data_IF_998914974955
#
_entry.id   IF_998914974955
#
_cell.length_a   1.000
_cell.length_b   1.000
_cell.length_c   1.000
_cell.angle_alpha   90.00
_cell.angle_beta   90.00
_cell.angle_gamma   90.00
#
_symmetry.space_group_name_H-M   'P 1'
#
loop_
_entity.id
_entity.type
_entity.pdbx_description
1 polymer ?
#
# COMPACT_ATOMS: atom_id res chain seq x y z
N UNK A 1 3.23 16.25 3.97
CA UNK A 1 2.51 17.43 3.37
C UNK A 1 1.10 17.32 3.44
N UNK A 2 0.60 17.93 3.36
CA UNK A 2 -1.06 18.53 2.97
C UNK A 2 -1.61 17.58 1.80
N UNK A 3 -2.95 16.84 2.40
CA UNK A 3 -3.78 16.51 1.59
C UNK A 3 -4.05 17.45 0.07
N UNK A 4 -4.18 16.68 -0.71
CA UNK A 4 -4.72 17.82 -2.06
C UNK A 4 -6.21 17.13 -2.13
N UNK A 5 -6.99 18.19 -2.03
CA UNK A 5 -8.66 18.23 -2.01
C UNK A 5 -9.14 17.77 -3.01
N UNK A 6 -9.92 17.22 -4.13
CA UNK A 6 -10.64 17.49 -5.27
C UNK A 6 -11.63 18.39 -5.13
N UNK A 7 -12.05 19.22 -4.21
CA UNK A 7 -13.22 19.98 -3.99
C UNK A 7 -13.49 20.47 -2.99
N UNK A 8 -14.48 21.71 -2.91
CA UNK A 8 -14.50 22.03 -1.82
C UNK A 8 -15.03 21.34 -0.82
N UNK A 9 -15.46 21.11 0.47
CA UNK A 9 -15.93 20.21 1.47
C UNK A 9 -15.48 19.06 1.63
N UNK A 10 -14.75 18.45 0.65
CA UNK A 10 -14.12 17.46 0.85
C UNK A 10 -13.26 17.30 1.98
N UNK A 11 -12.45 18.01 2.67
CA UNK A 11 -11.54 17.85 3.71
C UNK A 11 -12.73 17.51 5.11
N UNK A 12 -13.57 18.01 4.84
CA UNK A 12 -14.86 18.33 6.11
C UNK A 12 -15.20 17.01 6.27
N UNK A 13 -15.99 16.37 5.23
CA UNK A 13 -16.77 15.18 4.94
C UNK A 13 -15.42 13.81 5.18
N UNK A 14 -14.04 13.90 4.84
CA UNK A 14 -12.84 13.50 5.32
C UNK A 14 -12.69 13.21 6.83
N UNK A 15 -13.16 14.41 7.26
CA UNK A 15 -12.58 14.33 8.99
C UNK A 15 -14.04 13.95 9.51
N UNK A 16 -15.13 14.37 9.21
CA UNK A 16 -15.93 13.57 9.40
C UNK A 16 -16.60 11.79 9.38
N UNK A 17 -15.92 11.53 8.82
CA UNK A 17 -15.69 9.87 8.31
C UNK A 17 -14.23 9.37 8.09
N UNK A 18 -13.39 9.57 9.41
CA UNK A 18 -12.26 8.79 9.05
C UNK A 18 -12.11 7.13 9.15
N UNK A 19 -11.12 7.07 8.47
CA UNK A 19 -11.01 5.78 7.55
C UNK A 19 -10.69 4.83 8.67
N UNK A 20 -10.10 5.30 9.62
CA UNK A 20 -10.03 4.05 10.77
C UNK A 20 -11.32 3.84 11.50
N UNK A 21 -12.60 4.59 11.62
CA UNK A 21 -13.71 4.24 12.12
C UNK A 21 -14.16 3.30 10.68
N UNK A 22 -14.00 3.99 9.50
CA UNK A 22 -15.21 2.75 8.37
C UNK A 22 -14.31 1.30 8.70
N UNK A 23 -13.03 1.12 8.66
CA UNK A 23 -12.42 0.00 8.73
C UNK A 23 -12.70 -0.78 9.65
N UNK A 24 -12.76 -0.21 11.43
CA UNK A 24 -13.56 -1.00 12.49
C UNK A 24 -15.18 -1.23 12.12
N UNK A 25 -15.96 -0.19 11.71
CA UNK A 25 -17.22 -0.76 11.26
C UNK A 25 -16.94 -1.79 10.11
N UNK A 26 -16.52 -2.09 9.40
CA UNK A 26 -16.62 -3.12 8.02
C UNK A 26 -15.83 -4.38 8.95
N UNK A 27 -14.96 -4.18 9.85
CA UNK A 27 -14.21 -4.98 10.62
C UNK A 27 -15.65 -5.90 10.99
N UNK A 28 -16.46 -5.35 12.21
CA UNK A 28 -17.43 -5.51 12.99
C UNK A 28 -18.77 -5.92 12.19
N UNK A 29 -18.97 -5.76 11.10
CA UNK A 29 -20.22 -6.07 9.90
C UNK A 29 -19.89 -7.26 9.18
N UNK A 30 -18.55 -7.34 8.64
CA UNK A 30 -17.88 -8.76 8.24
C UNK A 30 -17.93 -9.56 9.32
N UNK A 31 -17.43 -9.45 11.17
CA UNK A 31 -17.37 -10.89 11.50
C UNK A 31 -19.08 -11.07 12.22
N UNK A 32 -20.03 -10.26 11.71
CA UNK A 32 -21.57 -10.53 12.04
C UNK A 32 -22.19 -11.51 10.85
N UNK A 33 -21.59 -10.95 10.15
CA UNK A 33 -22.22 -11.91 8.64
C UNK A 33 -21.34 -12.97 8.45
N UNK A 34 -20.57 -13.51 8.86
CA UNK A 34 -19.48 -14.50 9.10
C UNK A 34 -19.52 -14.98 7.37
N UNK A 35 -18.94 -13.49 6.92
CA UNK A 35 -18.47 -13.35 5.65
C UNK A 35 -17.29 -14.50 4.90
N UNK A 36 -17.77 -15.00 3.69
CA UNK A 36 -17.33 -15.99 3.22
C UNK A 36 -16.03 -15.27 2.13
N UNK A 37 -15.15 -15.72 1.73
CA UNK A 37 -14.34 -15.54 -0.23
C UNK A 37 -13.86 -16.47 -0.71
N UNK A 38 -14.36 -16.65 -1.90
CA UNK A 38 -14.34 -17.45 -2.76
C UNK A 38 -12.87 -17.77 -3.16
N UNK A 39 -11.96 -18.23 -3.56
CA UNK A 39 -10.72 -17.87 -3.72
C UNK A 39 -10.55 -18.16 -5.88
N UNK A 40 -10.34 -17.37 -6.21
CA UNK A 40 -10.36 -17.58 -7.59
C UNK A 40 -8.98 -17.05 -8.35
N UNK A 41 -7.92 -17.86 -8.55
CA UNK A 41 -7.12 -18.12 -9.01
C UNK A 41 -5.86 -16.38 -8.38
N UNK A 42 -5.83 -15.55 -8.88
CA UNK A 42 -5.18 -14.21 -8.22
C UNK A 42 -5.95 -13.38 -7.53
N UNK A 43 -7.15 -13.50 -7.24
CA UNK A 43 -8.08 -12.51 -6.78
C UNK A 43 -9.34 -13.92 -5.52
N UNK A 44 -9.44 -13.11 -4.64
CA UNK A 44 -10.88 -13.71 -3.91
C UNK A 44 -11.92 -12.91 -4.31
N UNK A 45 -13.48 -13.11 -4.33
CA UNK A 45 -14.43 -13.22 -4.49
C UNK A 45 -15.10 -12.99 -3.31
N UNK A 46 -15.80 -12.01 -2.86
CA UNK A 46 -16.23 -12.33 -1.69
C UNK A 46 -18.27 -11.42 -1.94
N UNK A 47 -19.06 -12.11 -1.90
CA UNK A 47 -20.70 -12.10 -1.73
C UNK A 47 -21.01 -11.31 -0.66
N UNK A 48 -21.71 -10.03 -0.95
CA UNK A 48 -22.03 -9.11 0.42
C UNK A 48 -23.16 -8.55 0.31
N UNK A 49 -24.07 -8.36 1.17
CA UNK A 49 -25.29 -7.39 0.85
C UNK A 49 -24.99 -6.10 0.72
N UNK A 50 -26.07 -5.08 0.80
CA UNK A 50 -25.69 -3.76 0.48
C UNK A 50 -25.18 -3.08 1.83
N UNK A 51 -25.35 -3.26 2.99
CA UNK A 51 -24.63 -2.39 3.77
C UNK A 51 -23.10 -2.71 4.25
N UNK A 52 -22.47 -3.82 3.65
CA UNK A 52 -21.13 -4.65 3.83
C UNK A 52 -20.75 -4.06 2.46
N UNK A 53 -21.63 -3.62 1.63
CA UNK A 53 -20.66 -3.69 0.11
C UNK A 53 -20.41 -1.83 0.57
N UNK A 54 -21.52 -1.42 0.96
CA UNK A 54 -21.06 0.29 1.37
C UNK A 54 -19.92 0.54 2.26
N UNK A 55 -19.76 -0.48 3.16
CA UNK A 55 -19.02 -0.32 3.97
C UNK A 55 -17.16 -0.76 3.23
N UNK A 56 -17.00 -1.20 2.08
CA UNK A 56 -16.35 -1.80 1.76
C UNK A 56 -15.54 -0.86 0.07
N UNK A 57 -16.68 -0.43 -0.28
CA UNK A 57 -16.30 0.99 -0.85
C UNK A 57 -15.56 1.76 -0.46
N UNK A 58 -16.13 2.22 1.06
CA UNK A 58 -15.92 3.45 1.62
C UNK A 58 -14.36 3.23 2.64
N UNK A 59 -13.95 1.88 3.09
CA UNK A 59 -12.93 1.58 3.55
C UNK A 59 -11.76 1.20 2.43
N UNK A 60 -12.66 1.17 0.76
CA UNK A 60 -11.27 0.80 -0.05
C UNK A 60 -11.07 -0.54 -0.30
N UNK A 61 -12.03 -1.41 -0.07
CA UNK A 61 -11.15 -2.64 0.19
C UNK A 61 -11.97 -3.07 -1.64
N UNK A 62 -11.13 -3.89 -2.30
CA UNK A 62 -11.43 -4.16 -3.78
C UNK A 62 -12.58 -3.69 -4.89
N UNK A 63 -12.75 -4.40 -5.63
CA UNK A 63 -13.89 -3.56 -6.63
C UNK A 63 -15.23 -4.30 -7.07
N UNK A 64 -16.32 -3.80 -6.93
CA UNK A 64 -17.81 -4.34 -7.46
C UNK A 64 -17.05 -4.79 -8.63
N UNK A 65 -18.09 -6.15 -8.42
CA UNK A 65 -18.47 -7.00 -9.84
C UNK A 65 -19.70 -6.65 -10.41
N UNK A 66 -20.28 -6.10 -11.61
CA UNK A 66 -21.58 -5.82 -12.03
C UNK A 66 -21.97 -7.08 -12.16
N UNK A 67 -23.61 -7.23 -11.16
CA UNK A 67 -24.65 -8.57 -10.86
C UNK A 67 -25.84 -8.23 -11.98
N UNK A 68 -26.04 -9.14 -12.23
CA UNK A 68 -27.91 -8.89 -12.48
C UNK A 68 -28.83 -8.63 -11.25
N UNK A 69 -28.60 -9.64 -10.26
CA UNK A 69 -29.23 -9.46 -9.29
C UNK A 69 -29.06 -8.26 -8.73
N UNK A 70 -30.28 -7.53 -7.51
CA UNK A 70 -30.29 -6.33 -7.05
C UNK A 70 -29.87 -6.23 -5.75
N UNK A 71 -30.04 -7.58 -4.88
CA UNK A 71 -29.76 -7.34 -3.38
C UNK A 71 -28.52 -8.17 -2.73
N UNK A 72 -28.08 -8.86 -3.86
CA UNK A 72 -26.45 -9.63 -3.52
C UNK A 72 -25.39 -8.73 -4.70
N UNK A 73 -24.04 -8.02 -4.06
CA UNK A 73 -22.79 -7.47 -4.55
C UNK A 73 -21.85 -8.67 -4.46
N UNK A 74 -21.17 -9.01 -5.43
CA UNK A 74 -19.70 -9.63 -5.37
C UNK A 74 -19.11 -8.44 -5.38
N UNK A 75 -17.74 -8.72 -4.54
CA UNK A 75 -16.85 -7.95 -4.48
C UNK A 75 -15.18 -8.96 -4.58
N UNK A 76 -14.70 -8.23 -5.70
CA UNK A 76 -13.41 -8.93 -6.20
C UNK A 76 -12.31 -8.07 -5.27
N UNK A 77 -11.41 -8.81 -4.48
CA UNK A 77 -10.32 -8.69 -3.67
C UNK A 77 -9.20 -9.15 -4.54
N UNK A 78 -8.04 -8.06 -4.16
CA UNK A 78 -6.52 -8.61 -4.58
C UNK A 78 -6.11 -9.37 -3.41
N UNK A 79 -5.09 -10.53 -3.35
CA UNK A 79 -4.63 -11.24 -2.45
C UNK A 79 -3.91 -10.11 -1.59
N UNK A 80 -3.52 -9.00 -1.97
CA UNK A 80 -3.02 -8.62 -0.49
C UNK A 80 -4.49 -8.08 0.47
N UNK A 81 -5.22 -7.41 -0.55
CA UNK A 81 -6.74 -7.23 0.53
C UNK A 81 -7.15 -8.26 1.42
N UNK A 82 -7.48 -9.34 0.21
CA UNK A 82 -7.82 -10.42 1.05
C UNK A 82 -7.07 -11.20 2.12
N UNK A 83 -6.01 -11.15 2.30
CA UNK A 83 -5.21 -11.79 3.20
C UNK A 83 -4.96 -10.88 4.34
N UNK A 84 -5.34 -9.33 4.23
CA UNK A 84 -5.22 -8.55 5.44
C UNK A 84 -6.36 -9.10 5.78
N UNK A 85 -7.71 -8.82 5.22
CA UNK A 85 -9.02 -9.19 6.23
C UNK A 85 -8.72 -9.96 6.46
N UNK A 86 -8.40 -11.29 6.13
CA UNK A 86 -8.05 -12.66 6.88
C UNK A 86 -7.36 -12.74 7.96
N UNK A 87 -6.09 -12.15 7.85
CA UNK A 87 -5.20 -12.63 8.63
C UNK A 87 -4.84 -11.46 9.66
N UNK A 88 -4.80 -9.64 9.18
CA UNK A 88 -5.09 -8.71 10.37
C UNK A 88 -6.40 -8.33 10.93
N UNK A 89 -7.21 -8.60 10.17
CA UNK A 89 -8.36 -7.92 10.77
C UNK A 89 -9.36 -8.96 11.52
N UNK A 90 -8.91 -10.62 10.80
CA UNK A 90 -9.47 -11.20 11.18
C UNK A 90 -10.91 -11.32 10.76
N UNK A 91 -11.49 -10.88 10.02
CA UNK A 91 -13.21 -10.55 9.39
C UNK A 91 -13.20 -11.19 8.33
N UNK A 92 -12.86 -12.17 7.95
CA UNK A 92 -12.88 -12.79 6.48
C UNK A 92 -12.54 -14.44 6.54
N UNK A 93 -13.65 -15.33 5.77
CA UNK A 93 -13.02 -16.32 6.12
C UNK A 93 -12.68 -16.79 4.05
N UNK A 94 -11.36 -17.29 4.01
CA UNK A 94 -11.46 -17.75 2.47
C UNK A 94 -11.61 -19.72 2.53
N UNK A 95 -12.39 -19.81 1.08
CA UNK A 95 -12.79 -21.03 0.94
C UNK A 95 -12.31 -21.38 -0.29
N UNK A 96 -11.82 -22.47 -0.84
CA UNK A 96 -11.50 -23.04 -1.85
C UNK A 96 -12.66 -23.25 -2.53
N UNK A 97 -12.70 -23.56 -3.85
CA UNK A 97 -13.57 -24.11 -4.90
C UNK A 97 -14.22 -25.31 -4.30
N UNK A 98 -13.49 -26.45 -3.52
CA UNK A 98 -14.47 -27.80 -3.39
C UNK A 98 -15.26 -26.98 -1.76
N UNK A 99 -14.92 -25.82 -1.18
CA UNK A 99 -16.07 -26.11 -0.13
C UNK A 99 -14.95 -25.55 1.41
N UNK A 100 -14.17 -26.37 0.95
CA UNK A 100 -13.07 -26.22 2.37
C UNK A 100 -12.24 -25.21 2.32
N UNK A 101 -12.39 -24.47 3.98
CA UNK A 101 -11.52 -23.27 4.26
C UNK A 101 -10.06 -23.58 4.37
N UNK A 102 -9.71 -22.42 4.05
CA UNK A 102 -7.90 -22.46 4.24
C UNK A 102 -7.70 -21.41 5.55
N UNK A 103 -6.33 -22.72 5.70
CA UNK A 103 -5.69 -21.87 6.97
C UNK A 103 -4.64 -20.93 6.38
N UNK A 104 -4.76 -19.57 7.46
CA UNK A 104 -3.57 -18.64 7.07
C UNK A 104 -2.63 -19.30 6.78
N UNK A 105 -1.99 -20.07 6.37
CA UNK A 105 -1.12 -20.97 6.25
C UNK A 105 -1.15 -21.47 4.91
N UNK A 106 -1.92 -22.34 4.70
CA UNK A 106 -2.70 -22.81 3.16
C UNK A 106 -2.63 -21.44 2.13
N UNK A 107 -3.24 -20.52 2.66
CA UNK A 107 -3.56 -19.17 2.21
C UNK A 107 -2.03 -18.76 1.57
N UNK A 108 -1.24 -18.31 2.70
CA UNK A 108 0.12 -18.12 2.50
C UNK A 108 0.62 -18.67 1.24
N UNK A 109 0.97 -19.64 1.50
CA UNK A 109 2.02 -20.68 0.64
C UNK A 109 0.76 -20.54 -1.14
N UNK A 110 -0.49 -20.78 -0.75
CA UNK A 110 -0.99 -20.67 -2.14
C UNK A 110 -0.94 -19.37 -2.73
N UNK A 111 -1.15 -18.03 -2.09
CA UNK A 111 -0.69 -16.46 -2.59
C UNK A 111 1.02 -16.62 -3.03
N UNK A 112 1.79 -16.89 -2.00
CA UNK A 112 3.51 -17.13 -2.60
C UNK A 112 3.08 -17.75 -3.67
N UNK A 113 3.12 -18.42 -3.88
CA UNK A 113 3.17 -19.71 -5.40
C UNK A 113 2.67 -19.05 -6.81
N UNK A 114 1.62 -18.23 -6.32
CA UNK A 114 0.74 -17.23 -7.50
C UNK A 114 1.68 -16.12 -7.63
N UNK A 115 2.39 -15.40 -6.87
CA UNK A 115 3.04 -13.99 -6.80
C UNK A 115 4.40 -14.15 -5.58
N UNK A 116 5.54 -14.72 -6.84
CA UNK A 116 6.69 -14.97 -5.69
C UNK A 116 7.25 -14.06 -4.19
N UNK A 117 6.77 -12.19 -5.04
CA UNK A 117 6.77 -11.54 -4.48
C UNK A 117 6.10 -10.87 -3.55
N UNK A 118 4.49 -11.38 -3.22
CA UNK A 118 3.60 -11.73 -1.98
C UNK A 118 4.12 -11.47 -0.85
N UNK A 119 5.14 -12.10 -0.39
CA UNK A 119 5.28 -11.63 1.41
C UNK A 119 5.96 -10.17 1.20
N UNK A 120 6.59 -9.18 0.57
CA UNK A 120 7.40 -8.33 0.21
C UNK A 120 6.21 -6.99 -0.15
N UNK A 121 5.29 -7.54 -0.95
CA UNK A 121 4.18 -6.72 -1.33
C UNK A 121 3.17 -6.50 -0.10
N UNK A 122 2.73 -7.70 0.48
CA UNK A 122 1.54 -7.58 1.69
C UNK A 122 2.34 -6.96 2.74
N UNK A 123 3.72 -7.38 3.36
CA UNK A 123 4.02 -6.48 4.13
C UNK A 123 3.92 -4.87 4.27
N UNK A 124 4.43 -4.61 3.16
CA UNK A 124 4.23 -3.28 2.19
C UNK A 124 2.87 -2.79 2.56
N UNK A 125 2.03 -3.64 1.66
CA UNK A 125 0.80 -2.89 1.78
C UNK A 125 0.17 -3.03 3.40
N UNK A 126 -0.13 -3.93 4.37
CA UNK A 126 -0.26 -4.29 5.73
C UNK A 126 0.68 -2.91 6.49
N UNK A 127 1.70 -2.69 6.02
CA UNK A 127 2.33 -0.92 7.08
C UNK A 127 1.67 0.01 6.40
N UNK A 128 1.17 -0.21 5.01
CA UNK A 128 0.29 1.29 4.56
C UNK A 128 -1.00 1.06 5.63
N UNK A 129 -1.87 0.11 5.18
CA UNK A 129 -3.03 0.05 5.82
C UNK A 129 -3.46 0.28 7.41
N UNK A 130 -2.06 -0.19 8.38
CA UNK A 130 -1.97 0.11 9.68
C UNK A 130 -1.83 1.25 10.14
N UNK A 131 -0.95 2.42 8.86
CA UNK A 131 -0.91 3.34 9.56
C UNK A 131 -2.14 4.37 8.63
N UNK A 132 -3.43 3.62 8.63
CA UNK A 132 -4.45 4.12 8.11
C UNK A 132 -4.56 4.74 6.44
N UNK A 133 -3.72 4.23 5.80
CA UNK A 133 -3.43 4.64 4.45
C UNK A 133 -4.67 3.87 3.44
N UNK A 134 -5.08 4.76 2.52
CA UNK A 134 -5.69 4.02 1.38
C UNK A 134 -5.05 3.85 0.70
N UNK A 135 -4.50 2.09 0.25
CA UNK A 135 -3.85 1.76 -0.46
C UNK A 135 -4.59 0.77 -1.99
N UNK A 136 -4.57 1.54 -3.06
CA UNK A 136 -5.00 1.22 -4.02
C UNK A 136 -3.99 0.59 -5.37
N UNK A 137 -4.10 -0.37 -6.33
CA UNK A 137 -2.58 -0.65 -7.28
C UNK A 137 -2.88 0.27 -7.80
N UNK A 138 -0.99 0.48 -8.06
CA UNK A 138 -0.67 1.63 -8.83
C UNK A 138 -0.35 1.17 -10.01
N UNK A 139 -0.58 -0.15 -11.19
CA UNK A 139 -0.27 -0.41 -12.32
C UNK A 139 -1.17 0.62 -13.01
N UNK A 140 -1.80 1.48 -12.90
CA UNK A 140 -1.85 2.83 -13.80
C UNK A 140 -0.87 3.80 -14.05
N UNK A 141 0.50 3.77 -13.42
CA UNK A 141 1.32 5.05 -13.03
C UNK A 141 3.06 3.92 -13.09
N UNK A 142 2.75 2.41 -13.34
CA UNK A 142 4.02 1.60 -13.05
C UNK A 142 4.54 1.61 -12.23
N UNK A 143 4.04 1.34 -10.78
CA UNK A 143 4.61 1.15 -9.79
C UNK A 143 3.37 0.07 -8.88
N UNK A 144 3.78 -0.43 -7.52
CA UNK A 144 2.90 -1.84 -7.02
C UNK A 144 1.88 -1.13 -6.31
N UNK A 145 1.69 -0.21 -5.90
CA UNK A 145 0.59 0.79 -5.09
C UNK A 145 0.62 2.59 -5.29
N UNK A 146 -0.74 2.92 -5.14
CA UNK A 146 -0.97 4.51 -4.72
C UNK A 146 -1.30 4.09 -3.02
N UNK A 147 -1.08 5.43 -2.73
CA UNK A 147 -1.63 5.68 -1.15
C UNK A 147 -2.37 6.88 -1.23
N UNK A 148 -3.42 7.29 -0.94
CA UNK A 148 -4.25 7.77 -0.27
C UNK A 148 -4.63 8.68 1.14
N UNK A 149 -4.54 9.74 1.46
CA UNK A 149 -5.07 9.99 2.68
C UNK A 149 -6.29 9.53 3.18
N UNK A 150 -7.00 9.25 2.45
CA UNK A 150 -8.56 9.45 2.47
C UNK A 150 -8.99 8.74 1.07
N UNK A 151 -10.69 8.73 1.24
CA UNK A 151 -11.06 8.00 0.04
C UNK A 151 -10.97 8.87 -1.06
N UNK A 152 -10.56 8.04 -2.65
CA UNK A 152 -9.79 8.65 -3.62
C UNK A 152 -11.27 9.91 -4.26
N UNK A 153 -11.90 9.49 -3.61
CA UNK A 153 -13.26 10.80 -4.46
C UNK A 153 -13.12 12.04 -4.04
N UNK A 154 -12.44 11.91 -2.46
CA UNK A 154 -12.07 13.28 -1.69
C UNK A 154 -11.03 13.84 -2.33
N UNK A 155 -10.18 13.25 -2.35
CA UNK A 155 -8.59 13.28 -2.45
C UNK A 155 -7.60 12.99 -3.01
N UNK A 156 -6.79 13.45 -3.61
CA UNK A 156 -5.47 13.02 -5.16
C UNK A 156 -4.41 11.84 -3.98
N UNK A 157 -4.21 10.97 -4.62
CA UNK A 157 -3.08 10.08 -3.84
C UNK A 157 -1.87 10.91 -3.51
N UNK A 158 -1.41 10.76 -2.54
CA UNK A 158 -0.15 11.54 -2.16
C UNK A 158 0.81 10.79 -3.00
N UNK A 159 1.49 9.35 -2.44
CA UNK A 159 2.58 8.29 -2.69
C UNK A 159 2.28 7.94 -3.91
N UNK A 160 2.99 7.52 -5.32
CA UNK A 160 3.28 6.21 -5.81
C UNK A 160 4.17 5.55 -4.94
N UNK A 161 3.87 4.29 -4.93
CA UNK A 161 4.45 3.33 -3.74
C UNK A 161 5.12 2.32 -4.50
N UNK A 162 6.45 2.04 -4.45
CA UNK A 162 7.53 1.03 -4.64
C UNK A 162 7.62 -0.04 -3.41
N UNK A 163 7.52 -0.93 -3.27
CA UNK A 163 7.94 -2.13 -2.38
C UNK A 163 8.86 -2.64 -2.93
N UNK A 164 10.44 -3.14 -2.24
CA UNK A 164 11.84 -3.29 -2.31
C UNK A 164 11.77 -4.58 -1.62
N UNK A 165 12.83 -5.66 -2.00
CA UNK A 165 13.17 -5.95 -0.54
C UNK A 165 14.81 -5.92 -0.66
N UNK A 166 15.05 -5.62 0.90
CA UNK A 166 16.55 -5.64 1.17
C UNK A 166 17.08 -7.33 1.20
N UNK A 167 18.25 -7.18 0.53
CA UNK A 167 19.39 -8.41 0.25
C UNK A 167 19.72 -8.57 -1.24
N UNK A 168 20.49 -9.70 -1.03
CA UNK A 168 21.19 -10.11 -2.65
C UNK A 168 20.37 -10.71 -3.58
N UNK A 169 18.71 -11.19 -3.20
CA UNK A 169 17.77 -11.82 -3.50
C UNK A 169 16.90 -10.63 -3.49
N UNK A 170 16.88 -9.31 -4.49
CA UNK A 170 16.10 -8.60 -4.89
C UNK A 170 14.99 -9.23 -5.86
N UNK A 171 13.66 -9.60 -5.27
CA UNK A 171 12.95 -10.41 -6.29
C UNK A 171 12.22 -9.69 -6.91
N UNK A 172 12.10 -8.51 -6.62
CA UNK A 172 11.57 -7.24 -7.46
C UNK A 172 12.18 -6.22 -8.66
N UNK A 173 13.73 -6.46 -8.73
CA UNK A 173 14.11 -6.25 -9.78
C UNK A 173 13.99 -4.43 -9.78
N UNK A 174 13.53 -3.61 -9.35
CA UNK A 174 13.66 -2.87 -9.80
C UNK A 174 14.37 -1.95 -8.84
N UNK A 175 14.26 -0.58 -10.18
CA UNK A 175 15.31 0.78 -9.30
C UNK A 175 17.11 0.49 -9.19
N UNK A 176 17.36 -0.87 -9.93
CA UNK A 176 18.73 -1.47 -10.23
C UNK A 176 19.70 -0.45 -10.88
N UNK A 177 19.13 0.38 -11.58
CA UNK A 177 20.14 1.15 -12.64
C UNK A 177 19.30 2.85 -12.32
N UNK A 178 20.17 3.93 -12.68
CA UNK A 178 19.63 5.48 -12.20
C UNK A 178 18.59 5.22 -13.55
N UNK A 179 18.21 4.90 -14.30
CA UNK A 179 17.79 5.16 -15.33
C UNK A 179 16.46 4.82 -15.13
N UNK A 180 16.49 3.61 -14.50
CA UNK A 180 14.36 3.50 -13.74
C UNK A 180 14.34 4.28 -12.55
N UNK A 181 15.20 4.68 -11.92
CA UNK A 181 15.46 5.70 -10.61
C UNK A 181 14.50 7.13 -11.56
N UNK A 182 15.31 7.82 -12.70
CA UNK A 182 14.56 8.43 -13.36
C UNK A 182 13.72 8.80 -13.88
N UNK A 183 13.43 7.35 -14.48
CA UNK A 183 12.03 7.13 -15.54
C UNK A 183 10.75 7.24 -14.15
N UNK A 184 11.00 6.40 -13.08
CA UNK A 184 10.05 6.18 -12.27
C UNK A 184 9.42 7.87 -11.20
N UNK A 185 10.61 8.86 -11.07
CA UNK A 185 10.36 9.71 -10.30
C UNK A 185 9.77 10.77 -11.49
N UNK A 186 9.99 10.77 -13.08
CA UNK A 186 9.61 11.06 -14.05
C UNK A 186 8.14 10.79 -13.82
N UNK A 187 7.80 10.08 -13.95
CA UNK A 187 6.28 9.02 -13.81
C UNK A 187 5.76 9.87 -12.69
N UNK A 188 6.13 9.18 -11.55
CA UNK A 188 5.42 10.10 -10.79
C UNK A 188 5.36 11.59 -10.55
N UNK A 189 6.11 12.26 -10.92
CA UNK A 189 6.01 13.90 -11.37
C UNK A 189 5.21 14.41 -11.99
N UNK A 190 4.75 13.71 -13.17
CA UNK A 190 4.12 13.95 -14.41
C UNK A 190 2.67 13.98 -13.89
N UNK A 191 2.08 13.18 -13.01
CA UNK A 191 0.91 13.14 -12.08
C UNK A 191 0.82 13.50 -10.76
N UNK A 192 2.25 14.62 -10.36
CA UNK A 192 1.99 15.50 -9.19
C UNK A 192 1.91 14.20 -7.81
N UNK A 193 2.74 12.90 -8.15
CA UNK A 193 3.37 11.90 -7.08
C UNK A 193 4.33 11.67 -6.53
N UNK A 194 4.05 11.76 -5.08
CA UNK A 194 5.75 11.52 -4.36
C UNK A 194 6.09 10.31 -4.42
N UNK A 195 7.82 9.72 -5.44
CA UNK A 195 7.70 8.74 -5.04
C UNK A 195 7.99 8.10 -3.51
N UNK A 196 7.06 6.95 -3.03
CA UNK A 196 7.42 6.59 -1.68
C UNK A 196 8.21 4.88 -1.85
N UNK A 197 9.76 4.45 -1.77
CA UNK A 197 10.11 3.42 -1.88
C UNK A 197 9.81 3.00 0.25
N UNK A 198 9.29 1.64 -0.34
CA UNK A 198 8.97 0.77 1.46
C UNK A 198 10.11 -0.16 0.86
N UNK A 199 10.91 0.08 1.74
CA UNK A 199 12.01 -1.19 2.01
C UNK A 199 11.73 -2.12 2.92
N UNK A 200 11.62 -3.66 2.65
CA UNK A 200 10.77 -4.50 3.16
C UNK A 200 12.32 -5.52 3.68
N UNK A 201 12.81 -5.75 4.91
CA UNK A 201 14.33 -6.30 5.34
C UNK A 201 13.05 -7.59 5.99
N UNK A 202 13.66 -8.62 5.51
CA UNK A 202 13.04 -10.08 6.16
C UNK A 202 14.06 -10.49 7.15
N UNK A 203 15.36 -9.82 7.38
CA UNK A 203 16.11 -10.44 8.26
C UNK A 203 16.85 -11.76 7.88
N UNK A 204 16.91 -12.12 6.99
CA UNK A 204 17.28 -13.62 6.27
C UNK A 204 16.18 -14.88 7.05
N UNK A 205 15.48 -14.21 7.57
CA UNK A 205 14.01 -15.27 7.50
C UNK A 205 13.62 -15.69 6.97
N UNK A 206 13.09 -16.89 6.62
CA UNK A 206 12.35 -17.17 4.99
C UNK A 206 10.94 -17.11 5.14
N UNK A 207 10.11 -16.83 4.04
CA UNK A 207 8.97 -16.30 4.18
C UNK A 207 8.40 -17.58 4.39
N UNK A 208 8.04 -18.52 5.48
CA UNK A 208 7.92 -20.05 5.24
C UNK A 208 6.63 -20.15 6.09
N UNK A 209 6.27 -19.11 6.81
CA UNK A 209 4.82 -18.76 7.23
C UNK A 209 4.38 -17.40 7.87
N UNK A 210 3.39 -16.82 7.82
CA UNK A 210 2.81 -15.50 8.11
C UNK A 210 3.32 -15.50 9.09
N UNK A 211 3.43 -15.79 10.18
CA UNK A 211 4.35 -14.98 11.33
C UNK A 211 5.36 -14.89 11.46
N UNK A 212 6.25 -15.13 10.25
CA UNK A 212 7.53 -14.16 10.27
C UNK A 212 7.68 -12.59 9.63
N UNK A 213 6.28 -12.36 9.36
CA UNK A 213 5.42 -11.14 8.99
C UNK A 213 5.99 -9.91 10.67
N UNK A 214 5.96 -11.08 11.37
CA UNK A 214 6.44 -10.16 13.28
C UNK A 214 7.70 -9.34 12.73
N UNK A 215 8.53 -10.48 12.13
CA UNK A 215 10.22 -10.06 11.89
C UNK A 215 10.32 -8.86 11.27
N UNK A 216 9.41 -8.80 10.18
CA UNK A 216 10.16 -7.93 8.84
C UNK A 216 9.82 -6.33 9.02
N UNK A 217 10.70 -5.60 8.92
CA UNK A 217 11.28 -4.19 9.35
C UNK A 217 10.75 -3.48 8.19
N UNK A 218 9.92 -2.34 8.18
CA UNK A 218 9.87 -1.52 6.40
C UNK A 218 10.53 -0.10 6.81
N UNK A 219 11.38 -0.07 6.26
CA UNK A 219 12.41 1.40 5.97
C UNK A 219 11.64 2.17 5.31
N UNK A 220 11.19 3.59 5.34
CA UNK A 220 10.25 4.32 4.52
C UNK A 220 11.34 5.48 4.07
N UNK A 221 11.75 5.57 2.35
CA UNK A 221 12.40 6.88 1.88
C UNK A 221 11.57 7.42 0.59
N UNK A 222 11.29 8.64 0.55
CA UNK A 222 10.73 9.13 -0.35
C UNK A 222 11.88 9.97 -1.43
N UNK A 223 11.54 10.10 -2.73
CA UNK A 223 12.13 10.28 -3.55
C UNK A 223 11.46 11.08 -4.12
N UNK A 224 12.10 12.52 -4.56
CA UNK A 224 11.82 13.73 -5.22
C UNK A 224 12.34 14.39 -6.06
N UNK A 225 11.65 15.41 -6.82
CA UNK A 225 12.42 15.75 -8.18
C UNK A 225 13.57 16.81 -7.14
N UNK A 226 14.81 16.98 -7.18
CA UNK A 226 15.47 17.81 -6.52
C UNK A 226 14.52 19.51 -6.86
N UNK A 227 14.63 20.77 -6.27
CA UNK A 227 14.37 21.88 -5.67
C UNK A 227 15.31 22.67 -5.96
N UNK A 228 15.95 23.74 -7.00
CA UNK A 228 17.22 24.45 -6.67
C UNK A 228 16.54 25.77 -5.51
N UNK A 229 15.51 26.40 -5.91
CA UNK A 229 15.31 27.28 -4.73
C UNK A 229 15.20 26.55 -3.38
N UNK A 230 14.73 24.83 -3.19
CA UNK A 230 14.62 24.72 -1.49
C UNK A 230 16.60 24.98 -0.94
N UNK A 231 17.37 24.64 -2.14
CA UNK A 231 18.84 23.82 -1.92
C UNK A 231 19.33 25.79 -1.85
N UNK A 232 19.01 27.18 -1.91
CA UNK A 232 19.10 28.25 -1.77
C UNK A 232 19.39 28.86 -0.66
N UNK A 233 18.30 28.89 0.04
CA UNK A 233 18.12 29.31 1.16
C UNK A 233 18.75 28.51 2.77
N UNK A 234 18.20 27.29 2.65
CA UNK A 234 19.35 26.42 3.52
C UNK A 234 20.39 26.40 4.16
N UNK A 235 21.64 27.45 3.53
CA UNK A 235 23.00 27.68 3.54
C UNK A 235 22.89 28.15 5.28
N UNK A 236 22.27 28.65 5.76
CA UNK A 236 22.48 29.30 7.29
C UNK A 236 22.35 28.33 8.31
N UNK A 237 22.28 27.30 8.19
CA UNK A 237 22.08 26.28 9.07
C UNK A 237 23.35 25.01 9.15
N UNK A 238 23.57 25.62 8.61
CA UNK A 238 25.11 23.88 8.29
C UNK A 238 26.41 24.04 9.39
N UNK A 239 26.31 25.34 9.92
CA UNK A 239 27.83 25.93 10.99
C UNK A 239 27.67 25.37 12.67
N UNK A 240 26.29 24.70 12.66
CA UNK A 240 25.95 24.13 14.45
C UNK A 240 25.49 22.78 14.37
N UNK A 241 26.08 22.00 13.56
CA UNK A 241 25.52 20.73 13.97
C UNK A 241 26.33 19.53 13.44
N UNK A 242 27.62 19.46 13.56
CA UNK A 242 28.65 18.50 13.60
C UNK A 242 27.93 17.04 13.90
N UNK A 243 27.13 16.57 14.06
CA UNK A 243 26.59 15.49 14.57
C UNK A 243 25.23 14.94 13.89
N UNK A 244 24.39 15.29 12.33
CA UNK A 244 23.94 14.38 11.44
C UNK A 244 24.07 13.35 11.30
N UNK A 245 23.52 12.42 11.56
CA UNK A 245 24.05 10.83 10.78
C UNK A 245 23.62 10.91 9.65
N UNK A 246 24.36 10.02 8.49
CA UNK A 246 24.48 10.01 7.60
C UNK A 246 22.40 9.54 6.55
N UNK A 247 22.09 10.10 6.67
CA UNK A 247 20.35 10.17 6.40
C UNK A 247 20.06 10.88 5.43
N UNK A 248 20.79 11.59 4.61
CA UNK A 248 20.35 12.90 3.01
C UNK A 248 21.74 12.39 2.30
N UNK A 249 21.17 11.86 1.49
CA UNK A 249 22.39 11.25 -0.18
C UNK A 249 22.08 12.42 -1.17
N UNK A 250 22.42 13.57 -1.48
CA UNK A 250 22.02 14.39 -2.55
C UNK A 250 23.25 13.84 -3.62
N UNK A 251 22.89 13.23 -4.75
CA UNK A 251 23.71 12.47 -5.49
C UNK A 251 23.60 13.15 -7.34
N UNK A 252 24.16 14.22 -7.44
CA UNK A 252 24.61 14.86 -8.38
C UNK A 252 24.91 13.95 -9.88
N UNK A 253 23.91 13.62 -11.00
CA UNK A 253 24.04 13.57 -11.85
C UNK A 253 23.16 14.51 -12.99
N UNK A 254 24.23 14.78 -14.15
CA UNK A 254 23.82 16.24 -14.92
C UNK A 254 22.75 16.16 -15.53
N UNK A 255 22.06 15.74 -15.54
CA UNK A 255 20.74 16.04 -15.83
C UNK A 255 18.93 16.19 -15.17
N UNK A 256 19.25 15.59 -13.67
CA UNK A 256 18.43 15.87 -12.47
C UNK A 256 18.74 15.44 -11.04
N UNK A 257 18.78 16.21 -10.16
CA UNK A 257 19.09 15.98 -9.05
C UNK A 257 18.08 15.47 -8.32
N UNK A 258 18.25 13.80 -7.79
CA UNK A 258 17.07 13.56 -6.99
C UNK A 258 17.39 13.75 -5.01
N UNK A 259 16.45 13.97 -4.45
CA UNK A 259 16.48 14.31 -3.15
C UNK A 259 15.93 12.74 -3.05
N UNK A 260 16.91 12.23 -1.85
CA UNK A 260 16.52 11.04 -1.17
C UNK A 260 15.98 11.41 0.67
N UNK A 261 15.14 11.56 0.58
CA UNK A 261 14.56 11.66 2.33
C UNK A 261 14.08 10.58 3.01
N UNK A 262 15.13 9.97 4.57
CA UNK A 262 14.22 8.76 5.20
C UNK A 262 13.42 9.41 5.96
N UNK A 263 11.96 8.80 6.20
CA UNK A 263 10.58 9.20 6.84
C UNK A 263 11.58 8.89 8.29
N UNK A 264 11.09 9.57 8.98
CA UNK A 264 10.96 9.65 10.67
C UNK A 264 9.78 8.89 10.64
N UNK A 265 9.51 7.43 11.56
CA UNK A 265 8.60 7.09 12.24
C UNK A 265 8.07 7.67 13.45
#
# INVERSE_FOLDING_TARGET
MKPRWKGKGSEAKAIADPMSKIVSQLQSSLMQSEAHGLLSSCSVLVEVDAEVADLLNRACFGRPRITAEKEQQWFQLDMEEAFYLCFSLKCLKVVSKDGCTKSDEELWEYMKSKKEVFPISYKAYSHLRNKNWVVRSGLQYGVDFVAYHHHPALVHSEYAVLALSEGENDLNGRLRVWSDVHCTVRLCGSVAKTLLILNVNNDGQGAISPSCLEHYTVEERTITRWNPEQSRENQGVLENQTNRSESDLLLLTCVSVVEIRKMRS
#
